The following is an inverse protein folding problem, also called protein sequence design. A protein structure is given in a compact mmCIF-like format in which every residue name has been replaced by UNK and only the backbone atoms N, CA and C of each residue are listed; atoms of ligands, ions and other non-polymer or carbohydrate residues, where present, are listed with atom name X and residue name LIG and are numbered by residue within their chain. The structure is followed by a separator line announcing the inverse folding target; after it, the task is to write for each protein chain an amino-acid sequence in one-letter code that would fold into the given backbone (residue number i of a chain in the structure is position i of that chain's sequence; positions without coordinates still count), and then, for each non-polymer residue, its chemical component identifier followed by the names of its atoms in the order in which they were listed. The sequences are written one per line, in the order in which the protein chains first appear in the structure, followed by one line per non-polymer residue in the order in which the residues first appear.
data_IF_667011406765
#
_entry.id   IF_667011406765
#
_cell.length_a   1.000
_cell.length_b   1.000
_cell.length_c   1.000
_cell.angle_alpha   90.00
_cell.angle_beta   90.00
_cell.angle_gamma   90.00
#
_symmetry.space_group_name_H-M   'P 1'
#
loop_
_entity.id
_entity.type
_entity.pdbx_description
1 polymer ?
#
# COMPACT_ATOMS: atom_id res chain seq x y z
N UNK A 1 51.06 -26.77 16.86
CA UNK A 1 49.22 -26.95 17.16
C UNK A 1 48.77 -26.01 15.77
N UNK A 2 48.43 -26.85 14.96
CA UNK A 2 47.93 -26.30 13.96
C UNK A 2 47.82 -24.92 13.16
N UNK A 3 47.86 -24.39 12.20
CA UNK A 3 47.71 -23.42 12.05
C UNK A 3 46.09 -23.50 11.83
N UNK A 4 45.23 -22.94 12.34
CA UNK A 4 43.37 -23.00 11.60
C UNK A 4 43.17 -22.21 10.83
N UNK A 5 42.51 -22.89 9.53
CA UNK A 5 42.81 -22.77 8.07
C UNK A 5 41.51 -21.66 8.14
N UNK A 6 41.68 -19.94 8.22
CA UNK A 6 40.75 -19.12 8.00
C UNK A 6 39.53 -19.31 7.37
N UNK A 7 39.77 -20.00 6.08
CA UNK A 7 38.50 -20.14 5.48
C UNK A 7 37.06 -21.26 5.92
N UNK A 8 38.22 -22.20 6.98
CA UNK A 8 36.79 -22.66 7.94
C UNK A 8 36.40 -21.83 9.03
N UNK A 9 36.94 -20.86 9.34
CA UNK A 9 36.55 -20.08 10.55
C UNK A 9 35.50 -19.39 10.38
N UNK A 10 34.22 -19.19 11.07
CA UNK A 10 32.90 -19.02 11.03
C UNK A 10 33.08 -18.05 11.80
N UNK A 11 32.85 -16.67 12.08
CA UNK A 11 32.62 -15.87 13.27
C UNK A 11 30.83 -15.99 13.95
N UNK A 12 31.21 -16.84 14.52
CA UNK A 12 29.48 -16.70 15.02
C UNK A 12 28.97 -14.99 15.62
N UNK A 13 28.24 -14.31 15.21
CA UNK A 13 28.06 -13.39 15.99
C UNK A 13 26.94 -13.69 16.76
N UNK A 14 26.19 -13.76 17.90
CA UNK A 14 24.99 -13.95 18.06
C UNK A 14 23.86 -12.71 18.34
N UNK A 15 22.86 -12.95 18.16
CA UNK A 15 22.15 -11.93 18.08
C UNK A 15 21.55 -11.58 19.66
N UNK A 16 21.01 -10.54 20.50
CA UNK A 16 20.81 -10.44 21.87
C UNK A 16 19.54 -10.89 22.39
N UNK A 17 19.67 -11.41 23.27
CA UNK A 17 18.05 -12.62 23.54
C UNK A 17 17.36 -11.51 23.74
N UNK A 18 17.05 -10.05 24.58
CA UNK A 18 16.05 -9.12 25.24
C UNK A 18 16.29 -8.26 23.91
N UNK A 19 15.09 -8.18 23.43
CA UNK A 19 14.39 -6.43 22.44
C UNK A 19 14.32 -5.68 23.36
N UNK A 20 14.41 -3.97 23.21
CA UNK A 20 14.06 -2.91 23.65
C UNK A 20 12.80 -2.73 23.62
N UNK A 21 12.49 -1.50 24.39
CA UNK A 21 10.59 -1.34 24.08
C UNK A 21 10.46 -0.51 22.97
N UNK A 22 9.20 -1.66 22.60
CA UNK A 22 8.65 -1.11 21.18
C UNK A 22 9.29 -2.09 19.85
N UNK A 23 10.53 -3.27 20.16
CA UNK A 23 10.89 -3.94 19.07
C UNK A 23 10.27 -5.06 19.31
N UNK A 24 10.30 -5.69 18.20
CA UNK A 24 10.07 -7.36 17.72
C UNK A 24 10.81 -7.87 16.62
N UNK A 25 11.08 -9.32 16.89
CA UNK A 25 11.77 -9.52 15.28
C UNK A 25 11.14 -9.55 14.74
N UNK A 26 11.47 -8.83 13.10
CA UNK A 26 10.78 -9.35 12.31
C UNK A 26 10.28 -10.27 11.40
N UNK A 27 9.11 -10.58 11.40
CA UNK A 27 8.39 -12.06 11.14
C UNK A 27 8.30 -12.02 9.25
N UNK A 28 9.27 -11.20 8.50
CA UNK A 28 9.25 -11.46 7.50
C UNK A 28 9.52 -12.76 6.66
N UNK A 29 10.61 -13.35 7.37
CA UNK A 29 11.42 -14.60 6.48
C UNK A 29 9.90 -15.66 7.20
N UNK A 30 9.52 -15.84 8.11
CA UNK A 30 8.26 -16.90 8.67
C UNK A 30 7.11 -16.71 7.79
N UNK A 31 7.10 -15.58 7.21
CA UNK A 31 6.23 -15.81 6.45
C UNK A 31 5.77 -16.34 4.74
N UNK A 32 4.46 -16.84 4.59
CA UNK A 32 4.11 -17.02 3.40
C UNK A 32 4.45 -17.00 2.18
N UNK A 33 4.44 -16.75 1.11
CA UNK A 33 4.89 -16.20 -0.34
C UNK A 33 3.55 -15.39 -0.32
N UNK A 34 2.67 -15.80 -0.53
CA UNK A 34 1.46 -14.77 -0.55
C UNK A 34 1.03 -13.52 0.26
N UNK A 35 2.04 -13.70 1.26
CA UNK A 35 2.26 -12.48 2.70
C UNK A 35 3.75 -11.72 2.42
N UNK A 36 4.12 -12.60 1.54
CA UNK A 36 4.84 -11.26 0.92
C UNK A 36 4.98 -10.39 0.14
N UNK A 37 5.70 -9.28 -0.30
CA UNK A 37 5.41 -8.53 -1.58
C UNK A 37 5.95 -8.98 -2.67
N UNK A 38 5.52 -8.50 -3.84
CA UNK A 38 5.59 -8.79 -5.58
C UNK A 38 7.07 -8.58 -5.70
N UNK A 39 7.78 -9.70 -6.77
CA UNK A 39 9.03 -9.75 -7.04
C UNK A 39 8.90 -8.90 -8.67
N UNK A 40 9.76 -7.93 -8.87
CA UNK A 40 11.28 -7.92 -8.19
C UNK A 40 11.16 -6.82 -6.99
N UNK A 41 11.79 -7.18 -6.09
CA UNK A 41 11.67 -6.60 -4.62
C UNK A 41 12.67 -5.09 -4.67
N UNK A 42 12.50 -4.46 -4.35
CA UNK A 42 13.20 -2.98 -3.78
C UNK A 42 14.42 -3.79 -3.75
N UNK A 43 15.54 -2.97 -3.55
CA UNK A 43 16.97 -3.06 -2.53
C UNK A 43 16.36 -2.57 -1.47
N UNK A 44 16.14 -1.86 -0.94
CA UNK A 44 16.01 -1.23 0.27
C UNK A 44 15.00 -2.34 1.24
N UNK A 45 14.23 -3.25 0.83
CA UNK A 45 13.65 -4.39 1.62
C UNK A 45 14.52 -4.71 2.27
N UNK A 46 14.87 -4.98 3.63
CA UNK A 46 15.41 -5.82 4.69
C UNK A 46 14.91 -7.08 4.44
N UNK A 47 15.34 -8.20 4.40
CA UNK A 47 15.05 -9.48 4.39
C UNK A 47 15.43 -10.58 5.13
N UNK A 48 16.43 -9.71 6.21
CA UNK A 48 17.09 -10.75 7.31
C UNK A 48 16.78 -11.36 8.36
N UNK A 49 16.67 -12.36 8.27
CA UNK A 49 16.22 -13.65 9.24
C UNK A 49 16.24 -13.00 10.98
N UNK A 50 17.33 -12.05 11.09
CA UNK A 50 17.79 -11.55 12.12
C UNK A 50 17.28 -9.62 12.34
N UNK A 51 16.72 -9.59 11.02
CA UNK A 51 16.23 -8.43 11.30
C UNK A 51 15.35 -7.66 12.69
N UNK A 52 15.17 -6.83 13.51
CA UNK A 52 14.14 -6.16 14.25
C UNK A 52 13.52 -5.04 13.70
N UNK A 53 12.44 -5.58 13.84
CA UNK A 53 11.11 -3.94 13.42
C UNK A 53 10.96 -3.34 15.02
N UNK A 54 11.34 -1.87 14.67
CA UNK A 54 11.12 -0.94 15.98
C UNK A 54 10.47 0.15 15.63
N UNK A 55 9.11 0.46 16.63
CA UNK A 55 8.12 1.17 16.17
C UNK A 55 8.79 2.54 17.00
N UNK A 56 8.81 3.18 16.15
CA UNK A 56 8.92 4.89 15.55
C UNK A 56 8.17 5.99 16.51
N UNK A 57 7.13 5.16 16.62
CA UNK A 57 5.45 6.07 16.41
C UNK A 57 4.48 5.92 15.69
N UNK A 58 3.40 7.21 16.03
CA UNK A 58 2.54 6.70 15.20
C UNK A 58 2.29 7.88 13.93
N UNK A 59 2.35 7.55 13.03
CA UNK A 59 2.39 8.52 11.76
C UNK A 59 0.80 8.97 11.33
N UNK A 60 -0.22 8.55 11.66
CA UNK A 60 -1.55 9.06 11.29
C UNK A 60 -2.74 8.27 12.12
N UNK A 61 -3.48 8.32 12.91
CA UNK A 61 -4.90 7.93 13.66
C UNK A 61 -5.57 8.07 12.64
N UNK A 62 -6.39 6.73 12.65
CA UNK A 62 -7.67 6.66 12.07
C UNK A 62 -8.94 6.04 12.75
N UNK A 63 -10.07 6.31 12.08
CA UNK A 63 -11.29 5.66 12.47
C UNK A 63 -11.18 3.80 12.21
N UNK A 64 -10.63 3.35 11.46
CA UNK A 64 -10.33 1.67 11.20
C UNK A 64 -9.00 1.03 11.11
N UNK A 65 -8.04 2.57 11.18
CA UNK A 65 -6.43 1.95 11.30
C UNK A 65 -5.64 2.62 11.72
N UNK A 66 -4.53 2.49 12.38
CA UNK A 66 -3.32 3.33 12.66
C UNK A 66 -2.54 2.96 11.64
N UNK A 67 -1.55 4.02 11.48
CA UNK A 67 -0.41 3.99 10.89
C UNK A 67 0.70 4.58 11.55
N UNK A 68 1.64 3.54 11.59
CA UNK A 68 2.77 3.78 12.90
C UNK A 68 4.03 4.05 11.63
N UNK A 69 5.04 4.50 12.11
CA UNK A 69 6.51 4.48 11.37
C UNK A 69 7.01 3.73 12.06
N UNK A 70 7.56 2.34 11.35
CA UNK A 70 8.75 1.18 11.87
C UNK A 70 10.14 1.38 10.87
N UNK A 71 11.22 1.18 11.92
CA UNK A 71 12.43 1.30 11.17
C UNK A 71 12.61 -0.67 11.38
N UNK A 72 13.13 -1.12 10.45
CA UNK A 72 13.48 -2.46 10.15
C UNK A 72 14.90 -2.37 9.80
N UNK A 73 15.99 -3.01 10.83
CA UNK A 73 17.01 -2.97 10.48
C UNK A 73 17.71 -4.61 11.15
N UNK A 74 18.86 -4.93 10.67
CA UNK A 74 19.46 -5.86 11.09
C UNK A 74 20.64 -5.60 11.96
N UNK A 75 20.61 -6.02 13.15
CA UNK A 75 21.61 -5.38 14.20
C UNK A 75 23.48 -5.38 13.73
N UNK A 76 23.50 -6.60 12.86
CA UNK A 76 24.90 -6.82 12.09
C UNK A 76 24.79 -5.81 10.99
N UNK A 77 23.94 -4.93 10.38
CA UNK A 77 24.27 -4.49 8.90
C UNK A 77 23.01 -3.39 9.14
N UNK A 78 23.64 -2.23 10.65
CA UNK A 78 22.56 -0.85 10.73
C UNK A 78 22.13 -0.18 9.56
N UNK A 79 23.33 0.12 8.56
CA UNK A 79 24.12 0.78 7.66
C UNK A 79 22.48 0.38 6.51
N UNK A 80 22.15 -0.68 6.27
CA UNK A 80 20.63 -1.25 5.72
C UNK A 80 19.32 -1.06 5.96
N UNK A 81 19.15 -0.28 7.52
CA UNK A 81 18.33 -0.06 8.04
C UNK A 81 17.35 1.24 7.35
N UNK A 82 15.79 0.61 7.00
CA UNK A 82 14.67 0.94 6.44
C UNK A 82 13.65 1.61 7.20
N UNK A 83 13.05 2.74 6.90
CA UNK A 83 11.87 3.02 7.73
C UNK A 83 10.58 2.94 6.84
N UNK A 84 9.52 1.84 7.32
CA UNK A 84 8.42 2.21 6.52
C UNK A 84 7.26 2.28 7.42
N UNK A 85 5.99 2.35 6.33
CA UNK A 85 4.81 2.65 7.20
C UNK A 85 4.03 1.28 7.66
N UNK A 86 3.81 1.08 8.68
CA UNK A 86 2.93 0.04 8.97
C UNK A 86 1.12 0.21 9.45
N UNK A 87 0.24 -0.05 8.53
CA UNK A 87 -0.73 0.34 8.96
C UNK A 87 -1.66 -0.87 9.74
N UNK A 88 -2.15 -0.83 11.08
CA UNK A 88 -2.49 -1.78 11.54
C UNK A 88 -3.98 -1.48 12.03
N UNK A 89 -4.86 -2.57 11.35
CA UNK A 89 -6.66 -2.65 11.43
C UNK A 89 -6.70 -2.70 13.00
N UNK A 90 -7.93 -2.03 13.38
CA UNK A 90 -8.41 -2.13 14.49
C UNK A 90 -9.35 -3.47 14.80
N UNK A 91 -9.83 -4.31 15.45
CA UNK A 91 -10.33 -5.56 16.05
C UNK A 91 -11.66 -5.31 15.56
N UNK A 92 -12.54 -6.02 14.97
CA UNK A 92 -13.59 -5.77 13.96
C UNK A 92 -14.45 -6.01 15.58
N UNK A 93 -14.27 -6.00 16.63
CA UNK A 93 -15.04 -6.08 17.49
C UNK A 93 -16.10 -4.54 17.88
N UNK A 94 -15.61 -3.47 17.36
CA UNK A 94 -16.08 -1.96 17.21
C UNK A 94 -16.35 -1.26 15.99
N UNK A 95 -16.85 -1.65 15.16
CA UNK A 95 -17.55 -1.08 14.17
C UNK A 95 -18.51 -1.03 13.78
N UNK A 96 -19.49 -0.98 14.32
CA UNK A 96 -21.67 -0.69 13.56
C UNK A 96 -21.40 -0.55 12.21
N UNK A 97 -22.33 -1.65 11.95
CA UNK A 97 -23.16 -2.20 10.62
C UNK A 97 -23.53 -0.67 9.46
N UNK A 98 -23.09 0.25 9.71
CA UNK A 98 -23.65 1.48 8.31
C UNK A 98 -22.22 1.76 7.36
N UNK A 99 -22.22 0.89 6.89
CA UNK A 99 -21.73 1.91 4.97
C UNK A 99 -21.54 0.23 4.03
N UNK A 100 -21.53 -1.03 4.74
CA UNK A 100 -21.13 -1.65 4.06
C UNK A 100 -21.88 -2.42 2.64
N UNK A 101 -23.37 -2.02 2.94
CA UNK A 101 -24.45 -2.31 1.22
C UNK A 101 -24.14 -2.12 0.25
N UNK A 102 -23.47 -0.80 0.20
CA UNK A 102 -23.18 -0.56 -1.21
C UNK A 102 -22.03 -1.08 -2.03
N UNK A 103 -20.96 -1.56 -1.26
CA UNK A 103 -19.75 -2.30 -1.47
C UNK A 103 -19.33 -3.51 -1.78
N UNK A 104 -20.54 -3.98 -1.31
CA UNK A 104 -20.52 -6.16 -1.34
C UNK A 104 -21.63 -6.47 -2.45
N UNK A 105 -22.36 -6.14 -2.81
CA UNK A 105 -23.54 -6.29 -4.07
C UNK A 105 -22.71 -6.96 -5.17
N UNK A 106 -22.05 -6.71 -5.33
CA UNK A 106 -20.58 -7.14 -6.60
C UNK A 106 -20.36 -8.40 -6.32
N UNK A 107 -20.07 -8.88 -4.95
CA UNK A 107 -19.07 -9.99 -4.69
C UNK A 107 -19.58 -11.32 -4.26
N UNK A 108 -20.93 -11.02 -4.25
CA UNK A 108 -21.32 -12.43 -3.89
C UNK A 108 -21.47 -13.58 -5.01
N UNK A 109 -20.99 -13.86 -6.25
CA UNK A 109 -21.57 -15.35 -7.12
C UNK A 109 -20.27 -15.40 -8.09
N UNK A 110 -19.51 -16.10 -6.67
CA UNK A 110 -19.39 -18.03 -6.97
C UNK A 110 -18.57 -18.74 -5.77
N UNK A 111 -19.32 -19.49 -5.06
CA UNK A 111 -18.79 -20.45 -5.15
C UNK A 111 -18.74 -21.86 -3.53
N UNK A 112 -19.09 -22.92 -3.62
CA UNK A 112 -19.44 -23.84 -2.37
C UNK A 112 -18.65 -23.86 -1.40
N UNK A 113 -19.75 -24.31 -0.22
CA UNK A 113 -18.85 -24.48 1.61
C UNK A 113 -18.04 -24.90 1.81
N UNK A 114 -17.65 -26.37 0.53
CA UNK A 114 -16.66 -27.04 0.61
C UNK A 114 -15.48 -26.31 0.56
N UNK A 115 -15.41 -25.57 -0.41
CA UNK A 115 -14.01 -24.57 -0.56
C UNK A 115 -13.56 -23.60 0.17
N UNK A 116 -14.70 -23.26 1.30
CA UNK A 116 -14.48 -22.11 2.43
C UNK A 116 -13.52 -22.76 3.53
N UNK A 117 -14.41 -24.18 3.64
CA UNK A 117 -13.65 -25.20 4.74
C UNK A 117 -12.35 -25.37 4.44
N UNK A 118 -12.00 -25.67 2.99
CA UNK A 118 -10.04 -26.12 2.91
C UNK A 118 -9.75 -24.49 3.11
N UNK A 119 -10.23 -23.59 2.45
CA UNK A 119 -9.26 -22.15 2.54
C UNK A 119 -9.36 -21.79 4.24
N UNK A 120 -10.20 -21.92 5.22
CA UNK A 120 -9.92 -21.48 6.72
C UNK A 120 -8.99 -22.73 7.20
N UNK A 121 -8.12 -23.15 6.62
CA UNK A 121 -7.28 -24.30 6.96
C UNK A 121 -5.80 -24.20 6.75
N UNK A 122 -6.00 -23.60 5.54
CA UNK A 122 -4.48 -22.87 5.22
C UNK A 122 -4.12 -21.66 6.16
N UNK A 123 -2.75 -21.50 6.17
CA UNK A 123 -2.35 -19.79 6.61
C UNK A 123 -2.42 -18.55 5.91
N UNK A 124 -2.63 -18.52 4.72
CA UNK A 124 -3.55 -17.73 3.66
C UNK A 124 -4.99 -17.61 4.13
N UNK A 125 -5.79 -18.39 4.31
CA UNK A 125 -7.08 -18.42 4.65
C UNK A 125 -7.57 -18.17 6.08
N UNK A 126 -6.61 -18.61 7.22
CA UNK A 126 -5.97 -17.64 8.40
C UNK A 126 -6.07 -16.24 8.38
N UNK A 127 -5.28 -16.02 7.19
CA UNK A 127 -5.46 -14.64 7.41
C UNK A 127 -5.93 -13.98 6.97
N UNK A 128 -6.83 -14.49 5.87
CA UNK A 128 -7.99 -13.13 5.51
C UNK A 128 -9.01 -13.39 6.04
N UNK A 129 -9.39 -14.59 7.38
CA UNK A 129 -10.31 -14.63 7.91
C UNK A 129 -10.07 -13.83 9.57
N UNK A 130 -8.88 -13.38 10.02
CA UNK A 130 -8.87 -12.21 10.43
C UNK A 130 -8.46 -11.10 10.23
N UNK A 131 -7.82 -11.07 9.05
CA UNK A 131 -8.15 -9.40 8.60
C UNK A 131 -8.62 -9.23 7.46
N UNK A 132 -9.85 -8.99 7.12
CA UNK A 132 -10.87 -9.58 5.77
C UNK A 132 -10.65 -8.03 5.03
N UNK A 133 -10.34 -6.70 6.01
CA UNK A 133 -10.31 -5.59 5.81
C UNK A 133 -8.93 -5.83 5.04
N UNK A 134 -7.69 -5.78 6.08
CA UNK A 134 -6.16 -6.02 6.16
C UNK A 134 -5.65 -6.85 4.08
N UNK A 135 -6.29 -8.13 4.34
CA UNK A 135 -6.47 -8.87 3.32
C UNK A 135 -6.73 -8.13 1.79
N UNK A 136 -8.09 -7.41 1.73
CA UNK A 136 -8.57 -6.83 0.77
C UNK A 136 -7.29 -5.57 0.24
N UNK A 137 -7.11 -5.15 1.27
CA UNK A 137 -6.36 -3.65 1.07
C UNK A 137 -5.08 -4.24 0.39
N UNK A 138 -4.25 -4.94 0.67
CA UNK A 138 -3.36 -6.11 0.55
C UNK A 138 -3.41 -6.35 -0.83
N UNK A 139 -4.57 -7.06 -1.00
CA UNK A 139 -4.59 -7.76 -2.69
C UNK A 139 -4.44 -6.56 -3.58
N UNK A 140 -5.41 -5.32 -3.34
CA UNK A 140 -5.22 -4.29 -3.94
C UNK A 140 -3.99 -3.88 -4.29
N UNK A 141 -3.05 -3.29 -3.00
CA UNK A 141 -2.16 -2.42 -3.44
C UNK A 141 -1.10 -3.51 -4.07
N UNK A 142 -1.14 -4.76 -3.92
CA UNK A 142 -0.31 -5.56 -4.53
C UNK A 142 -0.50 -6.32 -5.60
N UNK A 143 -1.90 -5.85 -6.23
CA UNK A 143 -2.31 -5.90 -7.56
C UNK A 143 -2.07 -4.36 -8.39
N UNK A 144 -2.28 -3.19 -8.03
CA UNK A 144 -1.99 -1.64 -8.36
C UNK A 144 -0.38 -1.94 -8.49
N UNK A 145 0.56 -2.48 -7.51
CA UNK A 145 2.02 -2.28 -7.67
C UNK A 145 2.70 -3.49 -8.46
N UNK A 146 1.87 -4.38 -9.38
CA UNK A 146 2.41 -5.40 -10.25
C UNK A 146 1.54 -4.65 -11.63
N UNK A 147 0.63 -3.76 -11.54
CA UNK A 147 0.24 -3.61 -12.55
C UNK A 147 1.46 -2.14 -12.95
N UNK A 148 2.10 -1.70 -12.17
CA UNK A 148 3.66 -0.37 -12.44
C UNK A 148 2.63 0.84 -11.89
N UNK A 149 1.31 0.84 -11.16
CA UNK A 149 1.01 1.94 -10.85
C UNK A 149 1.71 3.14 -9.70
N UNK A 150 1.53 3.94 -9.43
CA UNK A 150 2.65 4.82 -8.42
C UNK A 150 1.90 4.18 -7.43
N UNK A 151 1.96 2.88 -6.39
CA UNK A 151 1.86 3.55 -5.22
C UNK A 151 2.53 2.41 -3.89
N UNK A 152 2.49 2.40 -2.77
CA UNK A 152 4.03 2.30 -1.77
C UNK A 152 3.82 1.07 -2.47
N UNK A 153 5.04 0.61 -2.36
CA UNK A 153 5.44 -1.00 -2.23
C UNK A 153 5.08 -2.06 -1.11
N UNK A 154 4.09 -3.01 -1.30
CA UNK A 154 3.38 -3.42 -0.12
C UNK A 154 4.77 -4.83 0.60
N UNK A 155 5.30 -4.37 1.31
CA UNK A 155 6.03 -5.07 1.91
C UNK A 155 5.81 -6.69 2.02
N UNK A 156 5.07 -6.37 3.45
CA UNK A 156 4.30 -7.60 4.07
C UNK A 156 2.85 -7.71 5.02
N UNK A 157 2.61 -8.84 4.60
CA UNK A 157 0.96 -8.81 5.22
C UNK A 157 1.19 -9.77 6.70
N UNK A 158 0.87 -9.20 7.83
CA UNK A 158 0.53 -10.44 9.15
C UNK A 158 -1.16 -10.22 9.58
N UNK A 159 -1.26 -10.87 9.83
CA UNK A 159 -2.88 -10.44 10.73
C UNK A 159 -3.71 -9.89 10.15
N UNK A 160 -4.03 -8.70 10.84
CA UNK A 160 -4.17 -7.42 10.63
C UNK A 160 -2.87 -5.81 10.57
N UNK A 161 -1.86 -6.37 10.25
CA UNK A 161 -1.15 -5.12 9.97
C UNK A 161 -0.40 -5.71 8.25
N UNK A 162 -0.34 -4.06 7.84
CA UNK A 162 0.06 -4.01 6.36
C UNK A 162 1.13 -3.28 6.83
N UNK A 163 2.27 -3.68 5.85
CA UNK A 163 4.08 -3.23 6.08
C UNK A 163 3.97 -2.46 4.83
N UNK A 164 4.35 -1.07 4.16
CA UNK A 164 4.38 -0.62 3.19
C UNK A 164 5.65 0.15 3.24
N UNK A 165 6.09 0.95 1.90
CA UNK A 165 6.97 1.60 1.46
C UNK A 165 6.28 3.07 2.45
N UNK A 166 7.42 3.78 3.07
CA UNK A 166 6.87 5.29 3.47
C UNK A 166 7.42 5.98 2.47
N UNK A 167 6.25 7.00 1.62
CA UNK A 167 6.44 7.48 0.88
C UNK A 167 7.03 9.07 1.96
N UNK A 168 8.17 9.33 1.08
CA UNK A 168 8.78 10.35 1.83
C UNK A 168 9.18 11.85 0.51
N UNK A 169 9.25 12.60 0.68
CA UNK A 169 9.84 13.80 0.34
C UNK A 169 11.10 14.53 1.31
N UNK A 170 11.91 15.16 -0.14
CA UNK A 170 13.06 15.97 0.64
C UNK A 170 12.42 17.24 1.06
N UNK A 171 13.07 17.87 2.03
CA UNK A 171 12.50 19.20 2.11
C UNK A 171 14.10 19.63 2.97
N UNK A 172 14.99 20.61 2.41
CA UNK A 172 16.16 21.65 3.06
C UNK A 172 17.50 19.76 3.86
N UNK A 173 17.31 19.22 2.66
CA UNK A 173 18.10 18.12 2.94
C UNK A 173 17.39 16.80 4.12
N UNK A 174 16.53 16.98 4.37
CA UNK A 174 15.76 16.33 5.54
C UNK A 174 14.77 15.38 4.66
N UNK A 175 14.27 14.15 5.19
CA UNK A 175 13.37 13.24 4.38
C UNK A 175 11.97 13.43 5.88
N UNK A 176 10.94 13.79 5.05
CA UNK A 176 9.77 13.60 5.59
C UNK A 176 8.81 13.16 4.85
N UNK A 177 7.68 12.80 5.58
CA UNK A 177 6.55 12.31 4.85
C UNK A 177 5.94 13.01 3.76
N UNK A 178 5.61 12.44 2.23
CA UNK A 178 5.27 13.44 1.52
C UNK A 178 4.16 13.66 1.80
N UNK A 179 3.52 15.07 1.28
CA UNK A 179 2.26 15.46 1.56
C UNK A 179 1.37 15.10 1.20
N UNK A 180 0.14 14.88 0.79
CA UNK A 180 -0.86 15.12 0.63
C UNK A 180 -1.25 16.10 -0.66
N UNK A 181 -1.85 15.89 -2.10
CA UNK A 181 -1.88 16.98 -2.93
C UNK A 181 -2.49 17.98 -2.47
N UNK A 182 -3.82 17.33 -1.54
CA UNK A 182 -4.31 18.44 -1.24
C UNK A 182 -3.78 20.15 -0.54
N UNK A 183 -2.49 19.60 0.30
CA UNK A 183 -1.78 20.46 0.90
C UNK A 183 -0.79 20.77 0.48
N UNK A 184 -0.62 20.90 -0.80
CA UNK A 184 0.82 21.30 -1.66
C UNK A 184 0.28 22.54 -2.49
N UNK A 185 0.87 23.38 -3.10
CA UNK A 185 0.71 24.38 -4.21
C UNK A 185 1.83 24.54 -5.00
N UNK A 186 2.22 23.77 -6.08
CA UNK A 186 3.40 23.32 -6.76
C UNK A 186 3.37 24.47 -7.55
N UNK A 187 4.78 24.73 -8.19
CA UNK A 187 4.10 25.58 -9.99
C UNK A 187 3.77 24.55 -11.08
N UNK A 188 3.12 25.68 -12.12
CA UNK A 188 2.83 25.22 -13.33
C UNK A 188 3.37 23.56 -13.59
N UNK A 189 4.38 23.65 -14.21
CA UNK A 189 5.17 23.05 -14.97
C UNK A 189 4.93 21.61 -14.00
N UNK A 190 5.03 21.52 -12.79
CA UNK A 190 4.69 20.69 -11.84
C UNK A 190 3.36 19.91 -12.06
N UNK A 191 2.52 20.80 -11.62
CA UNK A 191 1.19 20.57 -11.73
C UNK A 191 0.57 19.74 -13.33
N UNK A 192 1.18 19.98 -14.38
CA UNK A 192 1.28 20.05 -15.20
C UNK A 192 1.60 18.69 -15.56
N UNK A 193 2.92 18.12 -15.22
CA UNK A 193 3.52 16.71 -14.87
C UNK A 193 2.63 15.94 -14.05
N UNK A 194 2.30 16.48 -12.94
CA UNK A 194 0.89 15.48 -11.98
C UNK A 194 0.18 15.28 -12.85
N UNK A 195 -0.50 16.34 -14.04
CA UNK A 195 -1.62 15.26 -14.16
C UNK A 195 -2.11 14.05 -15.45
N UNK A 196 -0.30 14.30 -16.22
CA UNK A 196 0.14 13.49 -16.98
C UNK A 196 0.09 11.80 -16.26
N UNK A 197 0.89 12.23 -15.18
CA UNK A 197 0.76 10.69 -13.98
C UNK A 197 -0.51 10.34 -13.83
N UNK A 198 -1.61 11.24 -13.10
CA UNK A 198 -3.04 10.47 -13.10
C UNK A 198 -3.23 10.29 -14.02
N UNK A 199 -3.13 10.83 -15.37
CA UNK A 199 -4.00 10.07 -17.09
C UNK A 199 -3.55 8.29 -17.17
N UNK A 200 -2.21 8.29 -16.56
CA UNK A 200 -1.42 7.11 -17.32
C UNK A 200 -1.71 6.21 -16.10
N UNK A 201 -1.67 6.65 -14.94
CA UNK A 201 -2.28 5.61 -13.42
C UNK A 201 -3.91 5.25 -13.67
N UNK A 202 -4.66 6.08 -13.78
CA UNK A 202 -6.21 6.18 -14.09
C UNK A 202 -6.19 5.20 -15.87
N UNK A 203 -5.45 5.23 -16.74
CA UNK A 203 -5.54 4.68 -18.15
C UNK A 203 -5.23 3.10 -17.64
N UNK A 204 -4.30 2.84 -16.73
CA UNK A 204 -3.96 1.50 -16.29
C UNK A 204 -4.84 0.69 -15.25
N UNK A 205 -5.26 1.74 -14.58
CA UNK A 205 -6.29 1.28 -13.76
C UNK A 205 -7.77 0.73 -14.67
N UNK A 206 -8.47 1.23 -15.82
CA UNK A 206 -9.19 1.10 -16.75
C UNK A 206 -9.49 -0.57 -17.80
N UNK A 207 -7.65 -0.31 -17.99
CA UNK A 207 -7.22 -1.38 -18.90
C UNK A 207 -7.24 -2.68 -18.21
N UNK A 208 -7.11 -2.24 -16.70
CA UNK A 208 -7.28 -3.85 -15.63
C UNK A 208 -8.57 -3.98 -15.60
N UNK A 209 -9.44 -3.11 -15.41
CA UNK A 209 -11.23 -3.02 -15.79
C UNK A 209 -11.50 -2.93 -14.42
N UNK A 210 -10.62 -2.03 -13.44
CA UNK A 210 -10.21 -1.39 -11.95
C UNK A 210 -11.44 -0.05 -11.85
N UNK A 211 -11.82 0.67 -10.83
CA UNK A 211 -11.96 1.75 -10.89
C UNK A 211 -10.91 2.11 -9.38
N UNK A 212 -10.63 2.99 -8.59
CA UNK A 212 -10.18 3.74 -7.65
C UNK A 212 -11.61 3.39 -6.71
N UNK A 213 -12.62 4.01 -6.99
CA UNK A 213 -13.80 4.49 -6.39
C UNK A 213 -14.26 6.00 -5.37
N UNK A 214 -13.08 6.50 -4.84
CA UNK A 214 -12.87 7.26 -3.95
C UNK A 214 -11.36 8.24 -3.94
N UNK A 215 -11.25 8.32 -5.60
CA UNK A 215 -9.74 8.98 -5.23
C UNK A 215 -10.10 10.48 -5.74
N UNK A 216 -9.11 11.02 -4.76
CA UNK A 216 -9.03 12.54 -4.50
C UNK A 216 -7.64 13.30 -4.24
N UNK A 217 -7.13 14.58 -3.90
CA UNK A 217 -6.41 14.99 -3.98
C UNK A 217 -6.06 14.48 -1.96
N UNK A 218 -7.11 14.01 -1.28
CA UNK A 218 -6.43 13.53 -0.36
C UNK A 218 -6.30 11.72 0.42
N UNK A 219 -6.53 11.34 -0.77
CA UNK A 219 -6.20 10.17 -1.03
C UNK A 219 -4.57 9.80 -1.94
N UNK A 220 -4.15 11.05 -2.44
CA UNK A 220 -3.29 10.82 -3.36
C UNK A 220 -2.04 11.53 -2.92
N UNK A 221 -0.34 11.38 -2.70
CA UNK A 221 0.62 11.89 -2.08
C UNK A 221 1.55 12.25 -2.99
N UNK A 222 2.25 13.70 -2.56
CA UNK A 222 3.21 14.43 -3.72
C UNK A 222 4.25 14.22 -3.29
N UNK A 223 5.15 13.28 -3.89
CA UNK A 223 6.64 12.84 -3.02
C UNK A 223 7.23 13.71 -4.21
N UNK A 224 7.41 14.62 -3.68
CA UNK A 224 8.56 15.73 -5.16
C UNK A 224 8.14 15.67 -5.85
N UNK A 225 8.65 15.64 -6.89
CA UNK A 225 7.77 15.17 -8.69
C UNK A 225 6.79 14.12 -8.91
N UNK A 226 6.88 13.03 -8.19
CA UNK A 226 5.57 11.92 -8.15
C UNK A 226 4.43 12.27 -7.64
N UNK A 227 3.26 11.95 -8.15
CA UNK A 227 2.14 11.26 -7.40
C UNK A 227 2.44 9.86 -6.67
N UNK A 228 1.94 9.80 -5.73
CA UNK A 228 1.56 8.34 -5.67
C UNK A 228 0.04 8.10 -4.49
N UNK A 229 -0.62 7.40 -5.38
CA UNK A 229 -2.08 6.68 -4.58
C UNK A 229 -2.48 5.96 -3.26
N UNK A 230 -3.19 6.35 -2.63
CA UNK A 230 -2.85 5.54 -1.55
C UNK A 230 -4.51 5.20 -0.91
N UNK A 231 -4.59 4.48 -0.11
CA UNK A 231 -6.12 4.20 0.55
C UNK A 231 -6.93 3.36 -1.00
N UNK A 232 -6.48 2.02 -0.85
CA UNK A 232 -7.26 0.97 -1.87
C UNK A 232 -8.22 0.04 -1.66
N UNK A 233 -8.69 0.17 -0.60
CA UNK A 233 -9.46 -0.74 -0.35
C UNK A 233 -11.12 -0.25 -1.08
N UNK A 234 -11.35 0.59 -1.48
CA UNK A 234 -12.57 0.81 -2.12
C UNK A 234 -12.16 0.18 -3.80
N UNK A 235 -11.25 0.15 -3.89
CA UNK A 235 -11.43 -0.39 -5.44
C UNK A 235 -12.97 -1.47 -5.61
N UNK A 236 -13.07 -0.98 -7.17
CA UNK A 236 -14.31 -1.54 -7.55
C UNK A 236 -13.82 -2.17 -9.19
N UNK A 237 -15.12 -2.76 -9.57
CA UNK A 237 -14.75 -3.50 -10.88
C UNK A 237 -15.63 -2.46 -11.82
N UNK A 238 -14.87 -2.23 -12.72
CA UNK A 238 -15.46 -1.09 -13.49
C UNK A 238 -16.61 -1.39 -14.21
N UNK A 239 -16.62 -2.99 -14.63
CA UNK A 239 -18.09 -3.12 -15.92
C UNK A 239 -18.87 -4.49 -15.36
N UNK A 240 -18.32 -4.89 -13.75
CA UNK A 240 -19.19 -6.12 -13.33
C UNK A 240 -19.90 -5.69 -11.95
N UNK A 241 -19.86 -4.06 -11.78
CA UNK A 241 -20.24 -3.20 -10.34
C UNK A 241 -21.10 -2.28 -11.47
N UNK A 242 -22.77 -1.97 -11.43
CA UNK A 242 -23.44 -1.27 -11.80
C UNK A 242 -23.23 0.11 -11.97
N UNK A 243 -22.41 0.85 -10.88
CA UNK A 243 -22.01 2.09 -10.54
C UNK A 243 -20.66 1.90 -11.12
N UNK A 244 -19.51 1.03 -11.64
CA UNK A 244 -18.89 1.10 -11.85
C UNK A 244 -17.83 2.70 -13.00
N UNK A 245 -18.79 3.18 -13.62
CA UNK A 245 -18.81 3.96 -14.74
C UNK A 245 -18.82 5.11 -13.59
N UNK A 246 -20.08 5.16 -12.51
CA UNK A 246 -20.23 6.42 -11.64
C UNK A 246 -19.14 7.01 -11.05
N UNK A 247 -18.55 5.77 -10.25
CA UNK A 247 -17.46 5.91 -9.36
C UNK A 247 -16.34 6.45 -10.85
N UNK A 248 -15.82 5.84 -11.53
CA UNK A 248 -15.13 6.57 -12.63
C UNK A 248 -15.13 7.90 -12.62
N UNK A 249 -16.28 8.31 -13.09
CA UNK A 249 -16.70 10.12 -13.24
C UNK A 249 -16.19 10.77 -11.78
N UNK A 250 -16.66 10.51 -11.02
CA UNK A 250 -16.35 10.46 -9.55
C UNK A 250 -14.99 10.85 -9.39
N UNK A 251 -14.16 10.30 -9.39
CA UNK A 251 -12.71 9.92 -9.34
C UNK A 251 -12.44 11.54 -9.99
N UNK A 252 -12.38 11.34 -11.84
CA UNK A 252 -12.22 11.69 -12.36
C UNK A 252 -12.88 13.51 -11.93
N UNK A 253 -13.64 13.82 -11.56
CA UNK A 253 -14.28 15.27 -10.98
C UNK A 253 -13.22 15.39 -9.97
N UNK A 254 -13.17 14.88 -8.67
CA UNK A 254 -12.96 14.84 -7.73
C UNK A 254 -10.95 15.32 -8.33
N UNK A 255 -10.35 14.52 -8.85
CA UNK A 255 -8.97 15.21 -9.55
C UNK A 255 -9.06 16.17 -10.22
N UNK A 256 -9.61 16.70 -11.42
CA UNK A 256 -10.15 17.46 -11.91
C UNK A 256 -10.33 18.80 -11.46
N UNK A 257 -11.47 19.19 -10.75
CA UNK A 257 -11.54 19.90 -9.71
C UNK A 257 -10.17 20.70 -8.68
N UNK A 258 -9.67 19.55 -8.24
CA UNK A 258 -7.41 19.99 -7.64
C UNK A 258 -7.33 20.98 -8.77
N UNK A 259 -6.99 19.86 -10.16
CA UNK A 259 -5.97 20.80 -11.61
C UNK A 259 -6.84 22.02 -11.99
N UNK A 260 -8.15 21.92 -11.81
CA UNK A 260 -8.47 23.38 -11.77
C UNK A 260 -8.10 24.61 -11.28
N UNK A 261 -8.46 24.35 -9.70
CA UNK A 261 -7.73 25.36 -8.80
C UNK A 261 -6.52 25.27 -8.84
N UNK A 262 -5.90 24.82 -9.51
CA UNK A 262 -4.26 25.06 -9.78
C UNK A 262 -4.11 25.70 -11.02
N UNK A 263 -4.74 26.07 -12.15
CA UNK A 263 -5.13 27.01 -12.75
C UNK A 263 -4.65 25.68 -14.23
N UNK A 264 -4.69 24.71 -14.15
CA UNK A 264 -5.22 23.74 -15.39
C UNK A 264 -6.41 23.75 -16.10
N UNK A 265 -6.64 23.81 -17.46
CA UNK A 265 -8.18 23.25 -18.53
C UNK A 265 -7.91 21.75 -18.11
N UNK A 266 -8.78 21.16 -16.94
CA UNK A 266 -8.59 19.80 -16.12
C UNK A 266 -10.34 20.00 -16.74
N UNK A 267 -10.87 19.00 -17.76
CA UNK A 267 -12.31 18.95 -17.83
C UNK A 267 -12.58 17.21 -17.51
N UNK A 268 -13.52 17.13 -16.41
CA UNK A 268 -13.44 15.82 -15.89
C UNK A 268 -14.21 15.02 -17.11
N UNK A 269 -15.33 15.00 -18.27
CA UNK A 269 -15.47 14.94 -18.99
C UNK A 269 -14.92 13.54 -20.30
N UNK A 270 -13.91 14.96 -20.66
CA UNK A 270 -13.01 14.45 -21.48
C UNK A 270 -12.02 13.81 -20.96
N UNK A 271 -11.73 13.63 -20.14
CA UNK A 271 -10.67 12.71 -19.02
C UNK A 271 -11.26 11.66 -18.64
N UNK A 272 -12.99 11.61 -18.55
CA UNK A 272 -13.76 9.94 -18.50
C UNK A 272 -13.76 9.41 -19.80
N UNK A 273 -13.87 10.30 -21.14
CA UNK A 273 -13.82 10.25 -22.52
C UNK A 273 -12.88 9.42 -23.13
N UNK A 274 -11.50 10.00 -22.53
CA UNK A 274 -10.27 9.58 -22.86
C UNK A 274 -9.80 8.15 -22.09
N UNK A 275 -10.29 7.91 -20.19
CA UNK A 275 -10.04 6.32 -20.50
C UNK A 275 -11.51 5.38 -20.40
N UNK A 276 -12.37 5.95 -20.97
CA UNK A 276 -13.87 4.97 -21.34
C UNK A 276 -13.17 4.62 -22.82
N UNK A 277 -12.09 5.31 -23.70
CA UNK A 277 -11.45 4.75 -24.62
C UNK A 277 -10.26 3.82 -25.11
N UNK A 278 -10.18 3.57 -23.46
CA UNK A 278 -8.82 2.37 -22.94
C UNK A 278 -9.83 1.76 -22.18
N UNK A 279 -10.36 1.84 -21.92
CA UNK A 279 -11.32 0.53 -21.51
C UNK A 279 -11.75 -0.06 -22.44
N UNK A 280 -11.69 -1.87 -22.59
CA UNK A 280 -12.06 -2.69 -23.76
C UNK A 280 -10.53 -2.89 -24.41
#
# INVERSE_FOLDING_TARGET
MEDVDESFVFDYQAYADELGEGQRWSRWEDLEALMKGPEPRPDWVVTSSGAIDTDLGVLKTGKEADVFLIERADPHRPDEAVVMAAKRYRDTDHRTFHRAASYTEGRSMKRSRDNRALKRKSTWGRQVAAGEWAASEWNALRRCWELGLPVPYPVQIDETEIVMEWITHRVDGEVETAPRVAQVRPERALVESYYEQLRDALTTLVQAGQVHGDLSPYNTLAAGDRLVIIDLPQMVDLVGNPRGMDFLLRDCANMCAWFRSRGLEADEQELFGELMAHAF
#
